data_IF_700517067957
#
_entry.id   IF_700517067957
#
_cell.length_a   1.000
_cell.length_b   1.000
_cell.length_c   1.000
_cell.angle_alpha   90.00
_cell.angle_beta   90.00
_cell.angle_gamma   90.00
#
_symmetry.space_group_name_H-M   'P 1'
#
loop_
_entity.id
_entity.type
_entity.pdbx_description
1 polymer ?
#
# COMPACT_ATOMS: atom_id res chain seq x y z
N UNK A 1 10.25 -0.32 -49.31
CA UNK A 1 11.22 1.12 -49.89
C UNK A 1 10.32 2.25 -50.47
N UNK A 2 9.20 1.89 -51.59
CA UNK A 2 8.41 3.19 -51.40
C UNK A 2 7.43 3.52 -50.21
N UNK A 3 6.97 2.50 -49.43
CA UNK A 3 6.32 2.73 -48.34
C UNK A 3 6.81 3.41 -46.98
N UNK A 4 8.18 3.15 -46.76
CA UNK A 4 8.82 3.97 -46.03
C UNK A 4 9.36 5.08 -46.23
N UNK A 5 9.48 5.59 -47.83
CA UNK A 5 10.01 6.77 -48.00
C UNK A 5 8.41 7.46 -47.86
N UNK A 6 7.80 7.32 -48.23
CA UNK A 6 6.13 8.09 -47.87
C UNK A 6 5.89 8.10 -46.93
N UNK A 7 5.96 7.07 -46.04
CA UNK A 7 6.19 7.66 -43.94
C UNK A 7 7.48 8.39 -43.58
N UNK A 8 8.27 8.30 -43.84
CA UNK A 8 9.30 9.20 -44.02
C UNK A 8 9.10 10.51 -44.14
N UNK A 9 8.15 10.82 -45.77
CA UNK A 9 8.10 12.14 -46.27
C UNK A 9 6.68 12.96 -45.20
N UNK A 10 5.92 12.04 -44.93
CA UNK A 10 4.44 12.52 -44.10
C UNK A 10 5.17 12.88 -42.99
N UNK A 11 5.76 12.38 -42.32
CA UNK A 11 6.47 12.59 -40.94
C UNK A 11 7.29 13.91 -40.82
N UNK A 12 8.15 14.23 -41.84
CA UNK A 12 9.03 15.07 -41.88
C UNK A 12 8.12 15.97 -42.15
N UNK A 13 6.98 16.20 -42.76
CA UNK A 13 6.34 17.45 -43.55
C UNK A 13 5.47 17.61 -41.80
N UNK A 14 5.16 16.72 -41.48
CA UNK A 14 4.15 16.77 -39.95
C UNK A 14 5.32 17.67 -38.92
N UNK A 15 6.28 17.31 -38.53
CA UNK A 15 7.61 17.54 -37.61
C UNK A 15 7.82 19.02 -38.31
N UNK A 16 8.21 19.64 -39.40
CA UNK A 16 8.30 20.67 -40.04
C UNK A 16 7.17 21.90 -39.89
N UNK A 17 5.90 21.29 -39.39
CA UNK A 17 5.12 21.94 -38.75
C UNK A 17 4.63 22.13 -37.61
N UNK A 18 4.98 21.55 -36.43
CA UNK A 18 5.65 21.72 -35.22
C UNK A 18 6.43 22.06 -34.26
N UNK A 19 7.40 22.11 -35.85
CA UNK A 19 8.57 23.28 -35.08
C UNK A 19 7.93 24.81 -35.26
N UNK A 20 6.83 24.81 -36.23
CA UNK A 20 6.59 26.48 -36.04
C UNK A 20 5.91 27.05 -34.70
N UNK A 21 5.91 26.03 -33.49
CA UNK A 21 4.94 26.34 -32.91
C UNK A 21 5.59 26.09 -31.11
N UNK A 22 6.65 26.59 -31.21
CA UNK A 22 7.47 26.72 -29.88
C UNK A 22 7.62 26.26 -29.16
N UNK A 23 6.90 25.10 -28.79
CA UNK A 23 7.34 24.12 -27.93
C UNK A 23 8.16 23.24 -28.77
N UNK A 24 8.86 22.16 -27.25
CA UNK A 24 10.29 21.70 -27.29
C UNK A 24 10.59 20.23 -28.49
N UNK A 25 9.34 20.32 -29.51
CA UNK A 25 9.24 18.83 -30.22
C UNK A 25 10.94 18.96 -31.29
N UNK A 26 11.75 19.56 -31.31
CA UNK A 26 12.38 19.17 -32.03
C UNK A 26 13.37 17.91 -31.56
N UNK A 27 14.01 18.19 -30.55
CA UNK A 27 14.67 17.08 -29.97
C UNK A 27 13.96 15.50 -29.74
N UNK A 28 12.60 15.90 -29.12
CA UNK A 28 11.67 14.43 -29.16
C UNK A 28 12.18 13.74 -30.16
N UNK A 29 11.71 14.55 -31.09
CA UNK A 29 11.48 14.34 -32.80
C UNK A 29 12.85 13.75 -33.31
N UNK A 30 14.11 14.29 -33.26
CA UNK A 30 15.42 14.10 -33.25
C UNK A 30 16.01 12.40 -32.54
N UNK A 31 15.29 12.32 -31.50
CA UNK A 31 15.22 11.30 -30.48
C UNK A 31 14.93 10.09 -30.84
N UNK A 32 13.63 10.66 -31.12
CA UNK A 32 12.34 9.51 -31.55
C UNK A 32 12.99 8.77 -32.74
N UNK A 33 13.97 9.65 -34.01
CA UNK A 33 14.18 9.42 -35.26
C UNK A 33 15.66 8.29 -34.63
N UNK A 34 16.41 8.83 -34.01
CA UNK A 34 17.69 8.38 -33.74
C UNK A 34 17.24 6.92 -33.21
N UNK A 35 16.49 6.83 -31.93
CA UNK A 35 15.80 5.36 -31.65
C UNK A 35 15.35 4.30 -32.95
N UNK A 36 14.57 4.90 -34.02
CA UNK A 36 14.07 4.38 -35.40
C UNK A 36 15.40 3.87 -35.98
N UNK A 37 15.98 4.76 -36.01
CA UNK A 37 17.48 4.54 -37.06
C UNK A 37 17.94 3.51 -36.93
N UNK A 38 18.69 3.35 -35.20
CA UNK A 38 18.99 2.07 -34.46
C UNK A 38 18.64 1.25 -34.53
N UNK A 39 17.24 0.92 -34.16
CA UNK A 39 15.92 -0.08 -34.23
C UNK A 39 16.16 -0.89 -35.31
N UNK A 40 15.93 0.16 -36.85
CA UNK A 40 16.23 -0.28 -37.95
C UNK A 40 17.88 -0.95 -38.19
N UNK A 41 18.64 -0.46 -38.28
CA UNK A 41 19.93 -0.76 -38.72
C UNK A 41 20.28 -2.04 -37.43
N UNK A 42 19.91 -2.28 -36.60
CA UNK A 42 20.47 -3.42 -35.75
C UNK A 42 19.24 -4.59 -36.28
N UNK A 43 18.14 -4.90 -36.52
CA UNK A 43 17.63 -6.00 -36.15
C UNK A 43 16.78 -6.19 -37.87
N UNK A 44 17.31 -5.80 -38.84
CA UNK A 44 16.78 -6.36 -40.08
C UNK A 44 15.75 -7.64 -40.53
N UNK A 45 16.15 -8.77 -39.53
CA UNK A 45 15.65 -10.18 -39.93
C UNK A 45 15.39 -10.44 -39.15
N UNK A 46 14.60 -9.80 -37.87
CA UNK A 46 13.82 -10.45 -36.72
C UNK A 46 12.32 -10.26 -37.34
N UNK A 47 11.42 -11.29 -37.11
CA UNK A 47 9.62 -11.07 -37.07
C UNK A 47 9.62 -10.40 -35.50
N UNK A 48 10.38 -10.37 -34.70
CA UNK A 48 10.40 -9.59 -33.37
C UNK A 48 10.29 -8.51 -33.47
N UNK A 49 11.54 -7.92 -34.11
CA UNK A 49 11.66 -6.86 -34.28
C UNK A 49 10.94 -6.03 -35.18
N UNK A 50 10.43 -6.59 -36.00
CA UNK A 50 9.06 -6.05 -36.88
C UNK A 50 8.18 -5.60 -35.90
N UNK A 51 7.30 -6.80 -35.23
CA UNK A 51 6.42 -6.60 -34.16
C UNK A 51 6.87 -5.42 -33.04
N UNK A 52 7.93 -5.25 -32.82
CA UNK A 52 8.39 -4.68 -31.76
C UNK A 52 8.19 -2.63 -32.23
N UNK A 53 8.97 -3.21 -33.58
CA UNK A 53 9.00 -1.39 -34.36
C UNK A 53 7.17 -0.84 -34.92
N UNK A 54 6.47 -2.17 -35.42
CA UNK A 54 5.22 -1.82 -35.44
C UNK A 54 4.49 -1.69 -34.46
N UNK A 55 4.53 -2.16 -32.88
CA UNK A 55 4.14 -1.32 -31.46
C UNK A 55 5.03 0.30 -31.56
N UNK A 56 5.14 0.13 -31.52
CA UNK A 56 6.31 1.79 -30.79
C UNK A 56 5.62 2.59 -32.03
N UNK A 57 5.33 1.89 -33.22
CA UNK A 57 4.66 3.18 -34.61
C UNK A 57 3.37 2.92 -34.43
N UNK A 58 2.60 2.33 -33.63
CA UNK A 58 1.26 2.29 -33.48
C UNK A 58 1.34 2.74 -32.30
N UNK A 59 2.12 3.16 -30.85
CA UNK A 59 2.12 4.00 -29.92
C UNK A 59 1.74 5.40 -30.13
N UNK A 60 3.24 5.63 -31.24
CA UNK A 60 3.86 7.05 -31.78
C UNK A 60 2.60 7.87 -32.93
N UNK A 61 1.65 6.89 -33.77
CA UNK A 61 0.86 7.07 -34.62
C UNK A 61 -0.78 7.72 -33.34
N UNK A 62 -0.78 7.05 -32.48
CA UNK A 62 -2.02 7.38 -31.49
C UNK A 62 -1.62 8.38 -30.74
N UNK A 63 0.02 8.40 -30.30
CA UNK A 63 -0.05 9.86 -29.38
C UNK A 63 -0.12 11.13 -30.35
N UNK A 64 0.35 10.77 -31.12
CA UNK A 64 0.26 11.93 -32.32
C UNK A 64 -1.37 12.35 -32.94
N UNK A 65 -2.15 11.45 -33.21
CA UNK A 65 -3.30 11.39 -32.93
C UNK A 65 -4.18 12.70 -31.85
N UNK A 66 -3.59 11.81 -30.74
CA UNK A 66 -3.80 12.87 -29.03
C UNK A 66 -3.56 13.88 -29.10
N UNK A 67 -2.36 14.28 -29.49
CA UNK A 67 -1.63 15.83 -29.50
C UNK A 67 -2.71 16.38 -30.58
N UNK A 68 -3.11 16.01 -31.55
CA UNK A 68 -3.49 16.68 -33.10
C UNK A 68 -5.18 16.71 -32.21
N UNK A 69 -5.45 15.75 -31.51
CA UNK A 69 -7.04 16.26 -30.94
C UNK A 69 -7.63 16.87 -30.08
N UNK A 70 -6.37 17.38 -28.88
CA UNK A 70 -6.11 18.77 -28.30
C UNK A 70 -6.32 20.13 -28.71
N UNK A 71 -5.96 20.17 -30.06
CA UNK A 71 -6.18 21.53 -31.17
C UNK A 71 -7.55 21.18 -31.48
N UNK A 72 -7.76 20.47 -32.11
CA UNK A 72 -8.74 20.51 -33.19
C UNK A 72 -10.78 20.60 -32.86
N UNK A 73 -10.71 20.11 -31.77
CA UNK A 73 -11.95 19.43 -31.36
C UNK A 73 -12.20 19.67 -30.12
N UNK A 74 -12.77 20.75 -29.58
CA UNK A 74 -13.63 20.79 -28.15
C UNK A 74 -14.31 20.69 -27.88
N UNK A 75 -14.73 19.37 -28.07
CA UNK A 75 -16.21 18.54 -27.80
C UNK A 75 -15.87 17.36 -26.94
N UNK A 76 -16.69 17.52 -25.24
CA UNK A 76 -16.11 16.49 -24.19
C UNK A 76 -16.32 14.93 -24.57
N UNK A 77 -16.81 14.91 -25.21
CA UNK A 77 -16.45 13.25 -26.27
C UNK A 77 -15.61 12.58 -26.40
N UNK A 78 -14.28 13.38 -27.43
CA UNK A 78 -13.32 13.23 -27.68
C UNK A 78 -12.42 13.16 -27.01
N UNK A 79 -12.38 13.53 -26.18
CA UNK A 79 -11.45 13.91 -24.94
C UNK A 79 -11.29 12.83 -24.08
N UNK A 80 -12.80 12.71 -23.83
CA UNK A 80 -13.32 11.25 -22.88
C UNK A 80 -12.97 9.85 -23.38
N UNK A 81 -13.21 9.98 -24.94
CA UNK A 81 -12.91 8.41 -25.49
C UNK A 81 -10.96 8.65 -25.21
N UNK A 82 -10.30 9.70 -25.63
CA UNK A 82 -8.63 9.30 -25.43
C UNK A 82 -8.59 9.35 -24.02
N UNK A 83 -8.97 10.42 -22.87
CA UNK A 83 -8.51 9.92 -21.70
C UNK A 83 -8.64 8.35 -21.28
N UNK A 84 -10.29 7.48 -21.65
CA UNK A 84 -10.66 6.73 -21.91
C UNK A 84 -9.92 5.25 -22.41
N UNK A 85 -9.16 5.63 -23.80
CA UNK A 85 -8.29 4.65 -24.50
C UNK A 85 -7.08 4.77 -23.72
N UNK A 86 -6.33 5.87 -23.43
CA UNK A 86 -5.02 5.69 -22.59
C UNK A 86 -5.06 5.21 -21.48
N UNK A 87 -6.10 5.50 -20.71
CA UNK A 87 -6.41 4.82 -19.55
C UNK A 87 -6.91 3.18 -19.60
N UNK A 88 -7.33 2.48 -20.58
CA UNK A 88 -7.54 1.34 -20.94
C UNK A 88 -6.29 0.82 -21.29
N UNK A 89 -5.50 1.09 -22.50
CA UNK A 89 -4.42 1.00 -22.59
C UNK A 89 -3.04 0.42 -21.47
N UNK A 90 -3.00 1.94 -20.78
CA UNK A 90 -2.41 1.77 -19.88
C UNK A 90 -2.65 0.15 -18.62
N UNK A 91 -4.20 0.47 -18.36
CA UNK A 91 -4.73 -0.53 -17.40
C UNK A 91 -3.91 -2.49 -18.33
N UNK A 92 -4.34 -2.31 -19.41
CA UNK A 92 -4.01 -3.44 -20.44
C UNK A 92 -2.35 -3.91 -19.93
N UNK A 93 -1.87 -2.85 -20.36
CA UNK A 93 -0.33 -3.06 -20.65
C UNK A 93 -0.03 -3.41 -18.79
N UNK A 94 -0.48 -2.93 -18.05
CA UNK A 94 0.21 -2.72 -16.51
C UNK A 94 -0.39 -4.30 -15.87
N UNK A 95 -1.62 -4.81 -16.84
CA UNK A 95 -1.99 -5.86 -16.73
C UNK A 95 -0.89 -7.56 -17.27
N UNK A 96 -0.30 -6.82 -18.53
CA UNK A 96 0.51 -7.72 -19.14
C UNK A 96 1.85 -7.95 -18.41
N UNK A 97 2.28 -6.54 -18.07
CA UNK A 97 3.59 -6.66 -17.15
C UNK A 97 3.19 -7.34 -15.55
N UNK A 98 2.05 -7.12 -15.58
CA UNK A 98 2.15 -7.80 -14.46
C UNK A 98 2.16 -9.45 -14.45
N UNK A 99 1.67 -9.54 -15.43
CA UNK A 99 1.06 -11.29 -15.68
C UNK A 99 2.47 -11.66 -16.35
N UNK A 100 3.18 -10.79 -16.60
CA UNK A 100 5.00 -11.27 -17.01
C UNK A 100 5.70 -11.61 -15.77
N UNK A 101 5.98 -10.39 -14.56
CA UNK A 101 6.39 -10.50 -13.47
C UNK A 101 5.88 -11.37 -12.31
N UNK A 102 4.98 -11.87 -12.56
CA UNK A 102 4.10 -13.35 -11.61
C UNK A 102 4.39 -14.39 -12.64
N UNK A 103 5.03 -14.82 -13.73
CA UNK A 103 5.52 -15.94 -14.43
C UNK A 103 6.96 -15.76 -14.02
N UNK A 104 8.07 -14.43 -13.38
CA UNK A 104 8.73 -14.33 -12.84
C UNK A 104 9.27 -15.02 -11.83
N UNK A 105 8.59 -14.43 -11.16
CA UNK A 105 8.12 -14.29 -10.03
C UNK A 105 8.24 -15.92 -9.15
N UNK A 106 7.60 -17.01 -9.96
CA UNK A 106 7.47 -18.31 -9.68
C UNK A 106 9.00 -18.90 -10.23
N UNK A 107 10.25 -18.49 -10.75
CA UNK A 107 11.18 -19.18 -11.31
C UNK A 107 12.49 -18.28 -10.44
N UNK A 108 11.91 -17.29 -9.89
CA UNK A 108 12.91 -16.37 -9.27
C UNK A 108 12.51 -16.08 -7.62
N UNK A 109 13.01 -17.56 -6.74
CA UNK A 109 12.20 -17.32 -5.24
C UNK A 109 12.89 -16.18 -4.62
N UNK A 110 12.26 -15.27 -3.83
CA UNK A 110 12.85 -14.39 -2.99
C UNK A 110 14.07 -15.64 -2.18
N UNK A 111 15.02 -14.30 -1.18
CA UNK A 111 15.82 -15.62 -0.32
C UNK A 111 15.75 -15.68 0.63
N UNK A 112 14.42 -14.73 1.45
CA UNK A 112 13.40 -14.84 2.75
C UNK A 112 12.29 -14.31 2.13
N UNK A 113 11.46 -15.23 2.51
CA UNK A 113 10.06 -15.41 2.55
C UNK A 113 9.24 -14.59 3.50
N UNK A 114 8.90 -13.91 3.42
CA UNK A 114 8.17 -13.15 4.58
C UNK A 114 6.81 -14.12 4.78
N UNK A 115 6.68 -14.35 6.15
CA UNK A 115 5.72 -15.27 6.64
C UNK A 115 4.29 -14.66 6.91
N UNK A 116 3.19 -14.81 6.08
CA UNK A 116 1.95 -14.08 6.21
C UNK A 116 1.69 -14.81 7.48
N UNK A 117 0.96 -13.64 8.27
CA UNK A 117 0.10 -14.06 9.16
C UNK A 117 1.38 -14.37 11.06
N UNK A 118 3.05 -14.86 10.44
CA UNK A 118 3.63 -14.93 10.97
C UNK A 118 3.67 -16.52 11.10
N UNK A 119 3.12 -16.95 10.29
CA UNK A 119 3.17 -18.55 9.96
C UNK A 119 2.47 -18.71 11.40
N UNK A 120 1.03 -18.30 11.98
CA UNK A 120 0.47 -18.45 13.17
C UNK A 120 -0.40 -19.43 13.26
N UNK A 121 -0.33 -20.64 14.24
CA UNK A 121 -0.90 -21.76 13.81
C UNK A 121 -2.69 -21.59 14.13
N UNK A 122 -2.70 -20.08 15.18
CA UNK A 122 -4.29 -20.15 15.68
C UNK A 122 -4.45 -19.59 14.36
N UNK A 123 -3.78 -18.72 13.36
CA UNK A 123 -4.54 -18.32 12.18
C UNK A 123 -4.85 -18.88 11.09
N UNK A 124 -4.25 -19.76 11.18
CA UNK A 124 -4.32 -21.54 10.33
C UNK A 124 -5.73 -22.06 10.88
N UNK A 125 -6.09 -22.34 12.23
CA UNK A 125 -7.05 -23.18 12.27
C UNK A 125 -8.67 -21.90 12.84
N UNK A 126 -7.70 -20.47 12.20
CA UNK A 126 -9.30 -19.84 12.21
C UNK A 126 -9.81 -19.72 10.99
N UNK A 127 -9.06 -19.33 10.22
CA UNK A 127 -9.07 -19.50 8.75
C UNK A 127 -9.56 -21.18 8.31
N UNK A 128 -9.37 -21.93 8.38
CA UNK A 128 -10.01 -23.28 8.29
C UNK A 128 -11.56 -23.74 8.78
N UNK A 129 -11.64 -22.81 10.22
CA UNK A 129 -12.94 -22.48 10.85
C UNK A 129 -13.76 -22.23 10.26
N UNK A 130 -13.36 -20.56 9.05
CA UNK A 130 -14.01 -20.04 8.86
C UNK A 130 -14.55 -20.39 7.29
N UNK A 131 -13.78 -21.20 6.41
CA UNK A 131 -13.73 -21.61 5.49
C UNK A 131 -14.56 -22.50 5.79
N UNK A 132 -14.57 -23.16 6.90
CA UNK A 132 -15.66 -24.77 6.65
C UNK A 132 -16.97 -24.05 7.62
N UNK A 133 -17.15 -22.65 7.34
CA UNK A 133 -18.81 -22.46 8.04
C UNK A 133 -18.89 -22.29 9.96
N UNK A 134 -17.47 -22.83 10.37
CA UNK A 134 -17.83 -23.27 11.77
C UNK A 134 -17.67 -22.29 12.39
N UNK A 135 -18.99 -21.58 12.72
CA UNK A 135 -19.32 -20.14 13.45
C UNK A 135 -18.89 -19.85 14.90
N UNK A 136 -19.74 -21.34 15.24
CA UNK A 136 -19.18 -21.58 16.77
C UNK A 136 -17.64 -21.26 16.97
N UNK A 137 -17.04 -22.05 16.20
CA UNK A 137 -15.46 -22.40 16.39
C UNK A 137 -14.09 -21.44 16.01
N UNK A 138 -15.52 -20.17 15.34
CA UNK A 138 -14.41 -18.89 14.82
C UNK A 138 -14.59 -17.72 16.04
N UNK A 139 -16.01 -18.07 16.70
CA UNK A 139 -16.14 -17.14 18.10
C UNK A 139 -15.42 -17.50 19.12
N UNK A 140 -14.87 -19.08 19.48
CA UNK A 140 -14.52 -19.24 20.44
C UNK A 140 -12.57 -18.96 20.29
N UNK A 141 -11.71 -19.04 18.70
CA UNK A 141 -10.68 -18.72 18.99
C UNK A 141 -10.53 -17.40 19.10
N UNK A 142 -11.33 -16.26 18.67
CA UNK A 142 -11.10 -15.58 18.57
C UNK A 142 -11.53 -14.58 20.65
N UNK A 143 -12.86 -14.89 20.93
CA UNK A 143 -13.01 -14.66 22.13
C UNK A 143 -11.54 -15.43 23.45
N UNK A 144 -10.93 -16.58 23.13
CA UNK A 144 -10.24 -17.08 24.21
C UNK A 144 -8.44 -16.06 23.63
N UNK A 145 -8.46 -15.71 22.89
CA UNK A 145 -7.16 -14.60 23.25
C UNK A 145 -7.07 -13.67 23.43
N UNK A 146 -5.99 -13.53 23.70
CA UNK A 146 -5.51 -12.09 24.75
C UNK A 146 -5.88 -11.03 23.83
N UNK A 147 -6.15 -9.46 24.33
CA UNK A 147 -6.53 -8.44 23.31
C UNK A 147 -5.66 -8.48 22.38
N UNK A 148 -4.37 -8.00 22.76
CA UNK A 148 -3.23 -7.91 21.32
C UNK A 148 -3.17 -9.25 20.37
N UNK A 149 -3.39 -10.00 20.89
CA UNK A 149 -3.50 -11.16 19.68
C UNK A 149 -4.95 -11.69 19.26
N UNK A 150 -6.12 -11.12 19.47
CA UNK A 150 -7.32 -10.83 19.00
C UNK A 150 -7.41 -9.88 18.12
N UNK A 151 -6.85 -8.73 18.15
CA UNK A 151 -6.67 -7.82 17.20
C UNK A 151 -5.93 -8.43 16.01
N UNK A 152 -4.50 -9.06 16.38
CA UNK A 152 -4.23 -9.71 15.41
C UNK A 152 -4.78 -10.76 14.66
N UNK A 153 -5.47 -11.95 15.50
CA UNK A 153 -6.58 -12.85 14.43
C UNK A 153 -7.75 -11.95 13.75
N UNK A 154 -7.66 -10.90 14.01
CA UNK A 154 -8.81 -9.97 13.47
C UNK A 154 -8.55 -9.27 11.91
N UNK A 155 -7.46 -8.57 12.22
CA UNK A 155 -6.47 -7.91 11.37
C UNK A 155 -6.39 -9.31 10.42
N UNK A 156 -5.84 -10.59 11.17
CA UNK A 156 -4.84 -11.39 9.90
C UNK A 156 -5.99 -11.98 9.28
N UNK A 157 -7.63 -11.88 9.74
CA UNK A 157 -8.36 -12.31 8.38
C UNK A 157 -9.13 -11.45 7.45
N UNK A 158 -8.54 -10.23 7.83
CA UNK A 158 -8.22 -9.36 5.72
C UNK A 158 -8.00 -10.14 4.82
N UNK A 159 -7.50 -11.49 4.65
CA UNK A 159 -7.23 -12.15 3.62
C UNK A 159 -8.09 -11.91 2.52
N UNK A 160 -7.92 -12.20 1.22
CA UNK A 160 -8.53 -11.79 -0.29
C UNK A 160 -9.63 -12.90 -0.07
N UNK A 161 -9.24 -14.05 0.32
CA UNK A 161 -10.02 -15.49 0.66
C UNK A 161 -11.45 -15.04 1.50
N UNK A 162 -11.55 -14.50 2.18
CA UNK A 162 -12.72 -13.91 3.12
C UNK A 162 -13.46 -12.74 2.54
N UNK A 163 -13.94 -13.10 1.43
CA UNK A 163 -14.92 -11.81 0.89
C UNK A 163 -16.40 -11.81 1.80
N UNK A 164 -16.84 -10.76 1.97
CA UNK A 164 -18.15 -10.37 2.35
C UNK A 164 -19.29 -10.99 2.35
N UNK A 165 -19.59 -11.83 0.99
CA UNK A 165 -20.35 -13.10 1.43
C UNK A 165 -20.33 -14.19 2.00
N UNK A 166 -18.85 -14.07 3.17
CA UNK A 166 -18.95 -15.46 3.73
C UNK A 166 -19.53 -14.89 5.01
N UNK A 167 -20.13 -13.95 5.37
CA UNK A 167 -19.84 -13.16 6.81
C UNK A 167 -21.52 -12.88 6.84
N UNK A 168 -21.50 -12.28 5.56
CA UNK A 168 -23.39 -12.24 5.02
C UNK A 168 -24.12 -13.51 5.68
N UNK A 169 -23.70 -15.14 5.08
CA UNK A 169 -23.97 -16.25 5.49
C UNK A 169 -24.42 -16.47 7.25
N UNK A 170 -22.63 -15.77 7.78
CA UNK A 170 -22.60 -16.37 9.28
C UNK A 170 -24.03 -15.18 10.01
N UNK A 171 -24.39 -13.86 9.00
CA UNK A 171 -25.37 -12.84 9.94
C UNK A 171 -26.48 -13.60 9.76
N UNK A 172 -26.44 -14.60 8.76
CA UNK A 172 -28.66 -15.21 7.93
C UNK A 172 -28.48 -16.09 9.18
N UNK A 173 -27.43 -16.61 9.41
CA UNK A 173 -27.55 -17.63 10.76
C UNK A 173 -27.65 -17.31 12.06
N UNK A 174 -27.43 -16.59 12.10
CA UNK A 174 -26.65 -16.09 13.83
C UNK A 174 -26.67 -14.16 13.77
N UNK A 175 -28.03 -13.71 13.99
CA UNK A 175 -27.83 -12.30 13.75
C UNK A 175 -28.09 -11.89 15.02
N UNK A 176 -27.76 -11.89 16.14
CA UNK A 176 -27.14 -11.49 17.45
C UNK A 176 -25.71 -12.02 17.62
N UNK A 177 -25.12 -12.13 16.73
CA UNK A 177 -23.25 -12.49 16.51
C UNK A 177 -22.68 -11.01 16.18
N UNK A 178 -22.22 -10.61 17.42
CA UNK A 178 -21.49 -9.46 17.27
C UNK A 178 -20.24 -9.36 16.19
N UNK A 179 -19.27 -10.06 16.82
CA UNK A 179 -18.51 -11.06 15.99
C UNK A 179 -18.51 -11.02 14.65
N UNK A 180 -20.10 -10.99 13.99
CA UNK A 180 -20.32 -11.79 12.35
C UNK A 180 -20.52 -10.64 11.86
N UNK A 181 -20.91 -9.39 12.22
CA UNK A 181 -21.19 -8.06 12.14
C UNK A 181 -19.40 -7.17 11.72
N UNK A 182 -18.69 -7.52 12.61
CA UNK A 182 -17.76 -6.78 12.98
C UNK A 182 -16.75 -7.75 11.73
N UNK A 183 -16.66 -8.88 11.61
CA UNK A 183 -15.67 -9.27 10.31
C UNK A 183 -16.62 -9.20 9.20
N UNK A 184 -17.52 -9.10 9.02
CA UNK A 184 -18.01 -8.44 7.52
C UNK A 184 -17.99 -6.97 7.56
N UNK A 185 -17.63 -6.04 8.55
CA UNK A 185 -17.45 -4.61 8.30
C UNK A 185 -15.87 -4.63 7.84
N UNK A 186 -14.58 -5.20 8.35
CA UNK A 186 -13.55 -5.49 7.93
C UNK A 186 -13.31 -5.89 6.71
N UNK A 187 -14.13 -7.40 6.35
CA UNK A 187 -14.28 -7.56 4.81
C UNK A 187 -14.41 -6.72 4.14
N UNK A 188 -15.60 -5.42 4.47
CA UNK A 188 -16.17 -4.53 3.56
C UNK A 188 -15.00 -3.34 3.49
N UNK A 189 -14.51 -3.14 4.42
CA UNK A 189 -13.52 -2.08 4.36
C UNK A 189 -12.27 -2.87 3.18
N UNK A 190 -11.87 -3.95 3.16
CA UNK A 190 -10.78 -4.65 2.30
C UNK A 190 -11.64 -4.69 0.67
N UNK A 191 -12.32 -4.85 0.38
CA UNK A 191 -13.42 -4.64 -0.47
C UNK A 191 -13.94 -3.67 -1.17
N UNK A 192 -14.01 -2.37 -0.20
CA UNK A 192 -13.67 -0.46 -0.74
C UNK A 192 -12.89 -0.19 -1.41
N UNK A 193 -11.09 -0.88 -0.39
CA UNK A 193 -10.16 -0.30 -0.78
C UNK A 193 -9.49 -1.35 -1.76
N UNK A 194 -9.94 -2.29 -2.89
CA UNK A 194 -9.98 -3.13 -3.96
C UNK A 194 -10.41 -2.25 -4.81
N UNK A 195 -11.90 -1.55 -4.57
CA UNK A 195 -12.41 -0.91 -5.71
C UNK A 195 -11.65 0.61 -5.96
N UNK A 196 -11.35 0.90 -5.20
CA UNK A 196 -10.64 2.27 -4.95
C UNK A 196 -9.34 1.63 -5.65
N UNK A 197 -8.68 0.95 -5.65
CA UNK A 197 -7.53 0.72 -6.23
C UNK A 197 -6.48 1.26 -5.09
N UNK A 198 -4.73 1.39 -5.91
CA UNK A 198 -3.76 1.62 -4.85
C UNK A 198 -3.56 3.25 -5.81
N UNK A 199 -4.43 3.79 -6.58
CA UNK A 199 -3.94 4.97 -7.36
C UNK A 199 -4.23 6.27 -6.77
N UNK A 200 -3.80 7.22 -6.87
CA UNK A 200 -3.89 8.19 -6.07
C UNK A 200 -5.53 9.03 -6.56
N UNK A 201 -6.28 10.04 -5.74
CA UNK A 201 -7.65 9.95 -5.98
C UNK A 201 -8.19 10.70 -7.28
N UNK A 202 -7.43 11.58 -7.69
CA UNK A 202 -6.96 12.15 -9.22
C UNK A 202 -7.41 11.63 -10.13
N UNK A 203 -6.31 10.08 -10.33
CA UNK A 203 -6.64 9.15 -11.78
C UNK A 203 -7.76 8.55 -11.51
N UNK A 204 -8.79 8.20 -10.68
CA UNK A 204 -10.25 6.99 -10.64
C UNK A 204 -10.88 8.10 -10.67
N UNK A 205 -11.86 6.99 -12.13
CA UNK A 205 -13.52 7.47 -12.53
C UNK A 205 -14.47 7.70 -11.10
N UNK A 206 -15.02 8.47 -11.40
CA UNK A 206 -16.32 9.02 -10.04
C UNK A 206 -16.96 7.67 -9.71
N UNK A 207 -17.23 7.14 -10.96
CA UNK A 207 -18.26 5.49 -10.42
C UNK A 207 -17.28 4.26 -8.98
N UNK A 208 -15.99 4.48 -9.25
CA UNK A 208 -15.10 4.02 -8.62
C UNK A 208 -15.03 4.47 -7.08
N UNK A 209 -15.16 5.82 -6.93
CA UNK A 209 -15.38 6.13 -5.81
C UNK A 209 -16.86 6.03 -5.17
N UNK A 210 -18.30 6.18 -5.84
CA UNK A 210 -19.33 5.93 -5.77
C UNK A 210 -19.19 4.51 -5.02
N UNK A 211 -19.01 3.40 -5.74
CA UNK A 211 -18.95 2.04 -4.98
C UNK A 211 -18.11 1.96 -4.04
N UNK A 212 -16.48 2.53 -3.84
CA UNK A 212 -15.91 2.89 -2.63
C UNK A 212 -16.70 3.39 -1.02
N UNK A 213 -17.41 4.54 -1.55
CA UNK A 213 -18.21 5.00 -0.21
C UNK A 213 -19.68 4.09 -0.30
N UNK A 214 -20.01 3.65 -0.89
CA UNK A 214 -21.03 2.50 -0.67
C UNK A 214 -20.56 1.36 0.19
N UNK A 215 -19.18 1.01 0.17
CA UNK A 215 -18.92 -0.25 0.96
C UNK A 215 -18.26 0.31 2.06
N UNK A 216 -17.50 1.22 2.23
CA UNK A 216 -17.70 2.29 3.64
C UNK A 216 -18.73 2.15 4.40
N UNK A 217 -20.09 2.84 4.03
CA UNK A 217 -21.21 2.71 4.39
C UNK A 217 -21.49 1.83 4.88
N UNK A 218 -21.61 0.76 4.20
CA UNK A 218 -22.02 -0.92 4.81
C UNK A 218 -21.39 -1.18 6.21
N UNK A 219 -19.72 -1.12 5.44
CA UNK A 219 -18.68 -1.31 6.85
C UNK A 219 -19.27 -0.29 8.28
N UNK A 220 -19.43 0.57 8.00
CA UNK A 220 -19.93 1.82 8.73
C UNK A 220 -20.97 1.14 10.24
N UNK A 221 -22.20 0.60 8.83
CA UNK A 221 -23.61 -0.01 9.44
C UNK A 221 -23.31 -1.30 10.03
N UNK A 222 -22.96 -1.92 9.73
CA UNK A 222 -22.20 -2.96 10.45
C UNK A 222 -21.64 -2.62 11.71
N UNK A 223 -20.03 -2.24 11.71
CA UNK A 223 -19.64 -2.04 13.09
C UNK A 223 -20.59 -1.25 14.18
N UNK A 224 -21.54 -0.50 13.44
CA UNK A 224 -22.68 0.05 14.48
C UNK A 224 -23.45 -1.12 15.00
N UNK A 225 -24.38 -2.40 14.28
CA UNK A 225 -24.84 -3.68 14.60
C UNK A 225 -23.61 -4.12 15.50
N UNK A 226 -22.65 -4.51 15.36
CA UNK A 226 -21.39 -4.83 15.99
C UNK A 226 -21.83 -4.53 17.42
N UNK A 227 -21.60 -3.32 17.54
CA UNK A 227 -21.55 -2.04 18.99
C UNK A 227 -22.56 -2.35 19.87
N UNK A 228 -23.79 -1.88 18.90
CA UNK A 228 -25.17 -2.36 19.70
C UNK A 228 -25.46 -3.92 19.83
N UNK A 229 -24.94 -4.84 19.45
CA UNK A 229 -25.16 -6.21 20.03
C UNK A 229 -23.68 -6.76 21.49
N UNK A 230 -22.44 -5.90 21.00
CA UNK A 230 -21.37 -6.07 22.20
C UNK A 230 -20.63 -4.61 22.01
N UNK A 231 -21.23 -4.02 23.13
CA UNK A 231 -20.81 -2.56 23.28
C UNK A 231 -19.39 -2.40 23.98
N UNK A 232 -18.64 -3.81 24.79
CA UNK A 232 -17.72 -3.68 25.04
C UNK A 232 -16.33 -3.92 24.62
N UNK A 233 -16.19 -4.08 22.80
CA UNK A 233 -15.36 -4.82 21.74
C UNK A 233 -14.77 -3.17 21.56
N UNK A 234 -13.54 -3.20 21.52
CA UNK A 234 -13.31 -2.09 21.03
C UNK A 234 -12.42 -1.92 19.48
N UNK A 235 -12.83 -3.21 19.35
CA UNK A 235 -12.00 -3.46 17.51
C UNK A 235 -12.90 -2.72 16.93
N UNK A 236 -14.40 -2.77 16.81
CA UNK A 236 -15.57 -2.17 16.36
C UNK A 236 -15.03 -0.26 15.74
N UNK A 237 -14.72 -0.23 17.33
CA UNK A 237 -13.98 1.11 17.25
C UNK A 237 -12.99 1.94 16.82
N UNK A 238 -11.98 0.31 16.48
CA UNK A 238 -10.56 0.76 15.92
C UNK A 238 -10.88 0.75 14.12
N UNK A 239 -11.70 -0.21 13.62
CA UNK A 239 -12.28 0.04 12.51
C UNK A 239 -13.03 0.91 11.96
N UNK A 240 -13.65 1.95 12.80
CA UNK A 240 -14.57 2.65 12.42
C UNK A 240 -13.38 4.16 11.90
N UNK A 241 -12.39 4.61 12.81
CA UNK A 241 -11.18 5.37 12.82
C UNK A 241 -11.22 5.27 11.19
N UNK A 242 -10.98 3.73 10.31
CA UNK A 242 -10.29 3.99 9.17
C UNK A 242 -11.69 4.23 7.95
N UNK A 243 -12.75 3.61 8.43
CA UNK A 243 -13.76 3.81 7.59
C UNK A 243 -13.91 5.58 7.91
N UNK A 244 -14.05 6.07 9.24
CA UNK A 244 -14.30 7.71 9.12
C UNK A 244 -12.82 8.62 7.90
N UNK A 245 -11.59 7.67 7.92
CA UNK A 245 -10.90 8.57 6.70
C UNK A 245 -11.54 8.33 5.57
N UNK A 246 -11.92 7.53 4.97
CA UNK A 246 -12.43 6.68 3.67
C UNK A 246 -13.52 7.51 3.51
N UNK A 247 -14.38 7.88 4.29
CA UNK A 247 -15.42 8.38 4.20
C UNK A 247 -15.29 10.05 4.64
N UNK A 248 -14.18 11.06 4.29
CA UNK A 248 -13.70 12.12 5.02
C UNK A 248 -14.25 12.44 5.47
N UNK A 249 -14.90 11.44 7.00
CA UNK A 249 -15.38 12.55 8.14
C UNK A 249 -14.29 13.46 8.94
N UNK A 250 -14.91 14.05 9.62
CA UNK A 250 -13.82 15.53 10.03
C UNK A 250 -13.20 14.75 11.14
N UNK A 251 -12.01 15.30 11.75
CA UNK A 251 -11.37 15.00 13.26
C UNK A 251 -12.14 14.81 14.15
N UNK A 252 -13.38 15.01 14.53
CA UNK A 252 -14.32 14.99 15.62
C UNK A 252 -14.67 13.37 15.78
N UNK A 253 -15.38 12.85 14.61
CA UNK A 253 -15.20 11.32 14.62
C UNK A 253 -14.07 10.19 14.85
N UNK A 254 -12.90 11.14 14.24
CA UNK A 254 -11.57 10.09 14.73
C UNK A 254 -11.74 10.09 16.38
N UNK A 255 -11.70 10.74 16.84
CA UNK A 255 -11.26 11.01 18.14
C UNK A 255 -12.53 10.36 19.30
N UNK A 256 -13.55 11.02 18.56
CA UNK A 256 -15.04 10.27 19.10
C UNK A 256 -14.90 8.64 19.36
N UNK A 257 -14.48 8.11 18.13
CA UNK A 257 -14.04 6.36 17.82
C UNK A 257 -13.02 6.27 18.87
N UNK A 258 -11.67 7.29 18.71
CA UNK A 258 -10.46 6.40 19.94
C UNK A 258 -10.67 6.24 20.99
N UNK A 259 -11.86 7.62 21.60
CA UNK A 259 -12.07 7.44 22.93
C UNK A 259 -12.76 6.57 23.72
N UNK A 260 -13.71 6.25 22.38
CA UNK A 260 -14.54 5.16 22.71
C UNK A 260 -14.20 3.57 22.48
N UNK A 261 -12.95 3.51 21.93
CA UNK A 261 -11.83 2.34 21.64
C UNK A 261 -10.85 2.46 23.14
N UNK A 262 -10.30 3.61 23.50
CA UNK A 262 -9.24 3.60 24.53
C UNK A 262 -10.19 3.20 26.26
N UNK A 263 -11.20 3.86 25.91
CA UNK A 263 -12.44 3.15 27.35
C UNK A 263 -12.71 1.95 27.40
N UNK A 264 -12.47 1.04 26.49
CA UNK A 264 -12.62 -0.21 26.62
C UNK A 264 -11.17 -1.07 26.62
N UNK A 265 -10.37 -0.80 25.85
CA UNK A 265 -8.83 -1.13 25.61
C UNK A 265 -7.91 -0.18 25.66
N UNK A 266 -7.18 0.16 26.51
CA UNK A 266 -6.30 1.30 26.40
C UNK A 266 -5.59 1.34 25.72
N UNK A 267 -4.50 0.16 25.31
CA UNK A 267 -3.45 -0.35 24.77
C UNK A 267 -3.91 -1.06 23.68
N UNK A 268 -4.38 -0.35 22.70
CA UNK A 268 -4.98 -1.44 21.62
C UNK A 268 -4.42 -1.13 20.84
N UNK A 269 -3.81 -1.79 20.18
CA UNK A 269 -2.44 -1.26 19.31
C UNK A 269 -2.74 -0.88 17.62
N UNK A 270 -3.24 -1.44 17.20
CA UNK A 270 -3.47 -0.90 16.04
C UNK A 270 -5.05 -0.24 15.63
N UNK A 271 -5.68 -0.07 16.41
CA UNK A 271 -5.82 1.62 17.07
C UNK A 271 -5.47 2.58 16.93
N UNK A 272 -4.24 2.83 17.92
CA UNK A 272 -3.61 3.48 17.95
C UNK A 272 -2.44 4.09 16.79
N UNK A 273 -2.54 3.28 16.16
CA UNK A 273 -1.74 3.27 14.43
C UNK A 273 -2.64 3.90 13.73
N UNK A 274 -4.03 3.04 13.80
CA UNK A 274 -4.75 4.38 12.72
C UNK A 274 -5.45 5.55 13.09
N UNK A 275 -5.60 5.66 14.63
CA UNK A 275 -5.77 7.32 15.13
C UNK A 275 -4.24 7.89 14.51
N UNK A 276 -2.66 7.74 14.38
CA UNK A 276 -1.43 8.31 14.25
C UNK A 276 -1.83 8.38 12.63
N UNK A 277 -2.30 7.16 12.17
CA UNK A 277 -2.26 7.74 10.48
C UNK A 277 -4.03 8.50 9.73
N UNK A 278 -4.69 8.74 11.10
CA UNK A 278 -5.73 9.71 10.57
C UNK A 278 -5.41 10.96 10.93
N UNK A 279 -4.37 11.05 11.83
CA UNK A 279 -4.34 12.40 12.36
C UNK A 279 -2.88 13.17 10.82
N UNK A 280 -2.66 12.39 10.29
CA UNK A 280 -1.46 12.63 8.96
C UNK A 280 -1.86 13.44 8.04
N UNK A 281 -1.26 14.48 7.50
CA UNK A 281 -1.59 15.78 6.66
C UNK A 281 -2.53 15.00 6.06
N UNK A 282 -2.53 13.96 4.93
CA UNK A 282 -3.03 13.57 4.08
C UNK A 282 -5.02 12.89 4.28
N UNK A 283 -5.02 13.15 5.46
CA UNK A 283 -6.07 12.46 5.91
C UNK A 283 -6.71 13.67 6.76
N UNK A 284 -6.30 15.15 6.40
CA UNK A 284 -7.10 16.42 6.95
C UNK A 284 -6.32 16.62 8.15
N UNK A 285 -5.64 15.97 9.08
CA UNK A 285 -4.24 16.19 10.33
C UNK A 285 -3.12 17.41 10.03
N UNK A 286 -2.55 17.14 10.51
CA UNK A 286 -1.19 18.40 10.56
C UNK A 286 0.28 17.04 10.68
N UNK A 287 1.40 17.39 10.48
CA UNK A 287 2.69 17.08 11.17
C UNK A 287 2.68 17.08 12.73
N UNK A 288 2.40 18.19 13.39
CA UNK A 288 2.28 18.80 14.28
C UNK A 288 1.29 17.94 15.29
N UNK A 289 0.34 17.84 14.77
CA UNK A 289 -0.77 16.94 15.31
C UNK A 289 -0.48 15.40 15.51
N UNK A 290 -0.04 14.93 14.58
CA UNK A 290 0.54 13.63 14.43
C UNK A 290 1.90 12.86 15.43
N UNK A 291 3.21 14.11 15.47
CA UNK A 291 4.18 13.91 16.55
C UNK A 291 3.63 13.89 17.81
N UNK A 292 2.53 15.14 17.89
CA UNK A 292 2.40 15.16 19.12
C UNK A 292 1.38 13.91 19.57
N UNK A 293 0.68 13.48 19.19
CA UNK A 293 0.20 12.48 19.46
C UNK A 293 0.92 11.33 20.18
N UNK A 294 1.80 10.90 18.97
CA UNK A 294 2.83 9.90 19.14
C UNK A 294 3.70 9.78 20.74
N UNK A 295 4.49 11.17 20.60
CA UNK A 295 5.05 12.12 21.78
C UNK A 295 4.45 11.79 23.14
N UNK A 296 2.76 11.71 22.94
CA UNK A 296 2.11 12.03 24.18
C UNK A 296 1.91 10.49 24.96
N UNK A 297 1.67 9.77 24.05
CA UNK A 297 0.92 8.56 24.04
C UNK A 297 2.38 7.38 24.64
N UNK A 298 3.70 7.99 24.47
CA UNK A 298 4.67 7.01 24.47
C UNK A 298 4.89 7.73 26.15
N UNK A 299 4.70 9.20 26.48
CA UNK A 299 5.53 9.63 26.98
C UNK A 299 6.02 8.64 28.49
N UNK A 300 4.62 8.20 29.19
CA UNK A 300 4.57 7.06 30.16
C UNK A 300 4.32 5.92 30.67
N UNK A 301 4.55 5.43 29.17
CA UNK A 301 4.43 3.78 28.58
C UNK A 301 5.67 3.10 29.48
N UNK A 302 5.46 2.06 30.14
CA UNK A 302 6.48 0.96 30.77
C UNK A 302 7.68 1.04 29.62
N UNK A 303 8.78 0.55 30.03
CA UNK A 303 9.91 -0.50 29.04
C UNK A 303 8.98 -1.24 28.13
N UNK A 304 9.19 -1.67 26.79
CA UNK A 304 9.09 -2.97 26.12
C UNK A 304 7.31 -2.88 25.68
N UNK A 305 6.74 -1.51 26.29
CA UNK A 305 5.57 -1.14 25.49
C UNK A 305 5.24 -1.32 23.90
N UNK A 306 4.38 -2.06 23.40
CA UNK A 306 4.13 -1.68 21.80
C UNK A 306 4.32 -0.79 21.09
N UNK A 307 3.36 -0.23 21.97
CA UNK A 307 2.76 1.83 21.62
C UNK A 307 4.33 2.56 21.29
N UNK A 308 5.37 1.80 21.68
CA UNK A 308 6.52 2.85 21.64
C UNK A 308 7.04 2.89 19.71
N UNK A 309 6.31 1.84 18.99
CA UNK A 309 6.00 1.61 17.11
C UNK A 309 5.27 3.13 16.72
N UNK A 310 4.44 3.24 17.46
CA UNK A 310 4.38 4.68 17.06
C UNK A 310 4.90 6.01 16.42
N UNK A 311 6.03 5.70 17.36
CA UNK A 311 7.04 6.69 16.81
C UNK A 311 8.04 6.57 15.46
N UNK A 312 8.52 5.16 15.53
CA UNK A 312 9.06 4.60 13.95
C UNK A 312 7.71 5.51 12.88
N UNK A 313 6.74 4.72 13.12
CA UNK A 313 5.53 4.99 12.70
C UNK A 313 5.26 6.83 11.93
N UNK A 314 5.16 7.42 13.00
CA UNK A 314 5.22 8.84 12.49
C UNK A 314 6.34 9.42 12.19
N UNK A 315 7.95 8.80 12.15
CA UNK A 315 9.08 9.38 11.00
C UNK A 315 8.48 8.60 10.03
N UNK A 316 8.10 7.30 9.60
CA UNK A 316 8.10 6.56 8.22
C UNK A 316 6.91 7.58 7.67
N UNK A 317 5.55 7.80 8.25
CA UNK A 317 4.83 8.72 7.40
C UNK A 317 4.95 10.13 7.41
N UNK A 318 5.97 10.62 8.06
CA UNK A 318 6.58 11.60 7.51
C UNK A 318 7.24 12.17 5.87
N UNK A 319 8.25 10.96 6.11
CA UNK A 319 8.85 10.20 5.39
C UNK A 319 8.22 10.25 4.00
N UNK A 320 7.09 9.70 4.20
CA UNK A 320 6.22 9.03 2.53
C UNK A 320 5.80 10.45 1.92
N UNK A 321 5.58 11.29 3.45
CA UNK A 321 4.78 13.02 2.82
C UNK A 321 5.93 13.25 1.77
N UNK A 322 6.99 13.57 2.39
CA UNK A 322 8.06 14.21 1.18
C UNK A 322 7.77 13.79 0.06
N UNK A 323 8.18 12.31 -0.23
CA UNK A 323 7.64 11.52 -1.45
C UNK A 323 6.23 12.29 -2.15
N UNK A 324 5.66 11.84 -1.31
CA UNK A 324 4.33 12.53 -1.96
C UNK A 324 4.31 13.67 -2.32
N UNK A 325 5.20 15.04 -1.80
CA UNK A 325 4.70 16.09 -2.01
C UNK A 325 5.78 16.43 -2.74
N UNK A 326 6.18 15.82 -3.48
CA UNK A 326 7.70 16.34 -4.96
C UNK A 326 8.67 16.58 -4.00
N UNK A 327 9.36 17.16 -2.74
CA UNK A 327 9.80 17.42 -1.93
C UNK A 327 10.93 16.66 -1.86
N UNK A 328 12.01 15.88 -2.99
CA UNK A 328 12.64 14.84 -3.11
C UNK A 328 14.63 15.13 -1.58
N UNK A 329 14.75 16.43 -1.89
CA UNK A 329 15.69 16.65 -0.82
C UNK A 329 15.33 16.24 0.08
N UNK A 330 14.00 16.79 1.11
CA UNK A 330 13.58 16.35 2.29
C UNK A 330 13.33 14.82 2.69
N UNK A 331 12.81 14.59 1.41
CA UNK A 331 12.48 12.90 1.58
C UNK A 331 14.36 12.30 1.64
N UNK A 332 14.98 12.83 0.77
CA UNK A 332 15.76 11.77 0.76
C UNK A 332 17.24 12.18 2.14
N UNK A 333 17.17 13.07 2.74
CA UNK A 333 17.36 13.64 4.21
C UNK A 333 16.99 13.01 5.38
N UNK A 334 15.91 12.51 5.40
CA UNK A 334 14.96 12.66 6.49
C UNK A 334 15.28 11.74 7.58
N UNK A 335 15.96 10.57 7.43
CA UNK A 335 16.31 9.50 8.19
C UNK A 335 17.57 10.18 8.09
N UNK A 336 18.59 11.11 7.79
CA UNK A 336 19.86 11.55 7.85
C UNK A 336 20.06 13.03 8.91
N UNK A 337 18.71 13.11 9.18
CA UNK A 337 18.60 14.24 9.92
C UNK A 337 18.83 13.67 11.88
N UNK A 338 19.89 14.27 12.55
CA UNK A 338 20.18 14.08 14.26
C UNK A 338 19.19 13.45 15.05
N UNK A 339 18.00 14.90 15.09
CA UNK A 339 16.88 15.08 15.48
C UNK A 339 16.11 13.95 15.81
N UNK A 340 15.71 13.25 14.24
CA UNK A 340 14.63 12.56 13.88
C UNK A 340 15.45 10.89 14.29
N UNK A 341 16.53 11.03 13.93
CA UNK A 341 17.37 9.45 14.54
C UNK A 341 17.49 9.62 16.26
N UNK A 342 17.91 10.93 16.85
CA UNK A 342 17.95 10.78 18.54
C UNK A 342 16.41 10.38 19.00
N UNK A 343 15.32 10.95 18.47
CA UNK A 343 14.31 10.39 18.76
C UNK A 343 13.82 8.69 18.41
N UNK A 344 13.80 8.26 17.18
CA UNK A 344 13.64 7.09 16.92
C UNK A 344 14.67 6.22 18.31
N UNK A 345 15.88 6.16 18.27
CA UNK A 345 16.68 5.59 19.01
C UNK A 345 16.21 5.75 20.41
N UNK A 346 15.79 6.85 21.03
CA UNK A 346 15.30 6.63 22.42
C UNK A 346 13.97 6.01 22.47
N UNK A 347 13.14 6.08 21.76
CA UNK A 347 11.95 5.17 21.76
C UNK A 347 12.48 3.56 21.39
N UNK A 348 13.24 3.59 20.43
CA UNK A 348 14.02 1.94 20.28
C UNK A 348 14.86 1.12 21.39
N UNK A 349 15.12 2.00 21.88
CA UNK A 349 15.94 1.84 23.76
C UNK A 349 14.95 1.32 24.61
N UNK A 350 13.87 2.01 24.89
CA UNK A 350 12.80 2.05 26.46
C UNK A 350 12.06 0.88 25.54
N UNK A 351 12.00 0.64 24.14
CA UNK A 351 11.05 -0.52 23.67
C UNK A 351 12.22 -1.57 23.92
N UNK A 352 13.34 -1.86 23.52
CA UNK A 352 14.22 -3.19 23.62
C UNK A 352 14.25 -3.34 25.16
N UNK A 353 14.28 -2.60 25.68
CA UNK A 353 15.27 -2.87 27.02
C UNK A 353 14.10 -3.72 27.92
N UNK A 354 12.46 -3.44 27.64
CA UNK A 354 11.80 -4.27 28.41
C UNK A 354 11.04 -5.33 27.60
N UNK A 355 11.74 -6.28 26.26
CA UNK A 355 11.37 -7.44 25.81
C UNK A 355 12.64 -8.09 25.79
N UNK A 356 12.57 -9.51 26.20
CA UNK A 356 13.77 -10.63 25.78
C UNK A 356 13.40 -11.23 24.78
N UNK A 357 12.33 -11.26 23.93
CA UNK A 357 12.35 -11.47 22.95
C UNK A 357 10.55 -11.20 22.00
N UNK A 358 10.85 -10.79 20.72
CA UNK A 358 9.90 -10.40 20.47
C UNK A 358 8.48 -11.99 20.24
N UNK A 359 7.05 -11.21 20.54
CA UNK A 359 6.19 -12.06 20.15
C UNK A 359 5.55 -11.67 18.50
N UNK A 360 4.57 -12.33 18.06
CA UNK A 360 4.19 -11.94 16.95
C UNK A 360 3.59 -10.22 16.72
N UNK A 361 3.32 -9.62 17.83
CA UNK A 361 2.97 -7.82 17.22
C UNK A 361 4.68 -7.17 17.97
N UNK A 362 5.41 -7.89 18.68
CA UNK A 362 6.22 -7.43 18.74
C UNK A 362 7.66 -7.62 17.64
N UNK A 363 7.03 -8.17 16.33
CA UNK A 363 8.02 -8.56 15.44
C UNK A 363 7.46 -6.80 14.57
N UNK A 364 6.23 -6.55 14.45
CA UNK A 364 5.57 -5.34 13.86
C UNK A 364 6.12 -4.00 14.05
N UNK A 365 6.65 -4.06 15.35
CA UNK A 365 7.32 -2.65 15.85
C UNK A 365 8.97 -3.08 15.67
N UNK A 366 9.21 -3.95 15.66
CA UNK A 366 10.71 -4.02 15.64
C UNK A 366 10.89 -3.70 13.60
N UNK A 367 10.04 -4.13 13.32
CA UNK A 367 10.11 -3.83 11.31
C UNK A 367 10.23 -2.15 10.94
N UNK A 368 9.38 -1.68 12.21
CA UNK A 368 9.21 -0.62 11.61
C UNK A 368 10.69 0.15 12.17
N UNK A 369 11.12 -0.09 13.66
CA UNK A 369 12.67 0.55 13.86
C UNK A 369 13.82 0.08 12.88
N UNK A 370 13.65 -1.30 12.84
CA UNK A 370 14.80 -1.86 11.47
C UNK A 370 15.02 -1.06 10.67
N UNK A 371 13.55 -0.66 9.64
CA UNK A 371 13.62 0.30 8.75
C UNK A 371 14.02 1.56 8.39
N UNK A 372 13.57 2.71 10.18
CA UNK A 372 14.45 3.60 10.25
C UNK A 372 15.89 3.47 10.23
N UNK A 373 16.63 2.20 10.91
CA UNK A 373 18.17 2.10 10.71
C UNK A 373 18.24 2.35 9.23
N UNK A 374 17.85 1.27 8.63
CA UNK A 374 18.11 0.87 7.40
C UNK A 374 18.07 2.12 6.54
N UNK A 375 17.50 3.01 6.56
CA UNK A 375 16.66 4.31 6.06
C UNK A 375 18.71 5.58 6.35
N UNK A 376 18.45 5.03 7.42
CA UNK A 376 19.48 6.13 8.00
C UNK A 376 21.02 5.51 7.17
N UNK A 377 21.09 4.11 7.21
CA UNK A 377 22.25 4.04 6.72
C UNK A 377 23.50 3.07 7.91
N UNK A 378 22.94 3.05 8.93
CA UNK A 378 23.36 2.15 10.50
C UNK A 378 22.93 0.56 9.91
N UNK A 379 23.65 0.07 8.46
CA UNK A 379 23.75 -1.26 8.55
C UNK A 379 23.84 -2.32 9.29
N UNK A 380 24.98 -2.02 10.45
CA UNK A 380 24.72 -2.68 11.52
C UNK A 380 24.19 -3.12 12.66
N UNK A 381 23.27 -2.18 12.87
CA UNK A 381 22.22 -1.67 13.89
C UNK A 381 20.81 -3.01 12.89
N UNK A 382 20.82 -2.57 11.83
CA UNK A 382 20.07 -3.49 10.75
C UNK A 382 19.97 -4.46 10.83
N UNK A 383 21.38 -5.01 10.66
CA UNK A 383 21.59 -6.51 10.74
C UNK A 383 21.20 -7.07 11.80
N UNK A 384 22.12 -6.57 13.12
CA UNK A 384 20.88 -7.42 14.27
C UNK A 384 19.76 -7.42 14.53
N UNK A 385 18.89 -6.31 13.88
CA UNK A 385 17.87 -6.53 14.21
C UNK A 385 16.89 -8.07 12.96
N UNK A 386 16.82 -7.46 11.75
CA UNK A 386 17.32 -8.44 10.62
C UNK A 386 17.36 -9.92 11.23
N UNK A 387 18.44 -10.29 11.81
CA UNK A 387 18.55 -11.68 12.47
C UNK A 387 17.26 -12.19 13.00
N UNK A 388 16.92 -10.69 14.49
CA UNK A 388 16.11 -11.67 15.55
C UNK A 388 14.57 -11.48 14.75
N UNK A 389 14.30 -10.16 13.46
CA UNK A 389 12.96 -10.64 12.62
C UNK A 389 12.87 -11.77 12.07
N UNK A 390 14.06 -11.88 11.24
CA UNK A 390 14.32 -13.09 10.16
C UNK A 390 13.06 -13.08 9.20
N UNK A 391 12.40 -14.52 9.22
CA UNK A 391 11.04 -14.81 8.19
C UNK A 391 9.57 -13.67 8.72
N UNK A 392 10.11 -13.05 9.93
CA UNK A 392 8.83 -12.53 10.31
C UNK A 392 8.52 -11.35 10.27
N UNK A 393 9.49 -10.95 8.90
CA UNK A 393 9.19 -9.96 8.73
C UNK A 393 7.48 -9.21 7.70
N UNK A 394 7.30 -8.13 8.00
CA UNK A 394 5.84 -7.57 7.49
C UNK A 394 6.03 -6.93 6.03
N UNK A 395 4.93 -6.65 5.91
CA UNK A 395 4.85 -6.03 4.27
C UNK A 395 4.81 -4.11 4.73
N UNK A 396 4.25 -3.76 5.64
CA UNK A 396 4.57 -2.62 5.91
C UNK A 396 5.73 -2.90 7.10
N UNK A 397 6.99 -1.94 7.12
CA UNK A 397 7.14 -0.81 5.64
C UNK A 397 8.22 -1.26 4.65
N UNK A 398 8.38 -2.25 4.56
CA UNK A 398 9.70 -3.20 3.68
C UNK A 398 8.81 -2.68 1.97
N UNK A 399 7.71 -2.86 1.91
CA UNK A 399 7.04 -2.53 0.70
C UNK A 399 7.31 -1.11 0.37
N UNK A 400 7.95 -0.10 0.91
CA UNK A 400 8.47 1.13 0.87
C UNK A 400 9.67 1.07 -0.37
N UNK A 401 10.66 0.50 0.04
CA UNK A 401 12.07 0.15 -0.61
C UNK A 401 12.40 0.15 -2.18
N UNK A 402 11.26 -0.03 -3.08
CA UNK A 402 11.08 0.55 -4.35
C UNK A 402 11.82 -0.37 -5.09
N UNK A 403 12.53 -1.59 -4.84
CA UNK A 403 13.43 -2.51 -5.45
C UNK A 403 13.70 -3.93 -5.19
N UNK A 404 13.60 -4.88 -5.66
CA UNK A 404 13.68 -4.67 -7.12
C UNK A 404 12.24 -4.66 -7.47
N UNK A 405 12.23 -5.11 -9.01
CA UNK A 405 10.86 -4.68 -9.28
C UNK A 405 10.01 -5.43 -9.40
N UNK A 406 10.53 -6.78 -8.78
CA UNK A 406 9.68 -8.07 -7.98
C UNK A 406 8.44 -7.84 -6.54
N UNK A 407 9.35 -6.76 -6.04
CA UNK A 407 8.54 -5.99 -5.41
C UNK A 407 7.22 -5.71 -5.28
N UNK A 408 6.81 -5.23 -6.40
CA UNK A 408 5.41 -5.07 -7.19
C UNK A 408 4.25 -6.14 -6.54
N UNK A 409 5.33 -7.19 -6.89
CA UNK A 409 4.27 -8.81 -6.86
C UNK A 409 4.56 -9.17 -5.47
N UNK A 410 5.45 -9.22 -4.49
CA UNK A 410 5.54 -9.39 -3.32
C UNK A 410 6.83 -8.58 -2.27
N UNK A 411 6.27 -8.28 -1.37
CA UNK A 411 7.51 -7.35 -0.67
C UNK A 411 8.34 -8.70 -0.11
N UNK A 412 8.58 -9.74 -0.06
CA UNK A 412 9.62 -10.66 0.13
C UNK A 412 11.01 -10.02 -0.61
N UNK A 413 10.74 -9.74 -1.47
CA UNK A 413 11.29 -9.65 -2.90
C UNK A 413 12.60 -8.37 -2.13
N UNK A 414 11.69 -7.27 -1.70
CA UNK A 414 12.16 -6.23 -0.87
C UNK A 414 13.05 -6.46 -0.14
N UNK A 415 12.45 -6.87 0.85
CA UNK A 415 13.13 -7.66 2.51
C UNK A 415 14.41 -8.38 1.92
N UNK A 416 14.11 -9.25 1.18
CA UNK A 416 15.63 -10.36 0.43
C UNK A 416 16.41 -9.63 0.36
N UNK A 417 16.10 -8.63 -0.80
CA UNK A 417 17.41 -7.02 -0.99
C UNK A 417 17.88 -6.60 0.17
N UNK A 418 17.10 -6.18 1.24
CA UNK A 418 17.54 -5.56 2.57
C UNK A 418 18.34 -6.42 3.09
N UNK A 419 18.09 -7.56 3.53
CA UNK A 419 18.73 -8.70 3.98
C UNK A 419 20.26 -8.91 3.51
N UNK A 420 20.26 -8.97 2.56
CA UNK A 420 21.21 -9.07 1.50
C UNK A 420 22.56 -8.12 1.82
N UNK A 421 22.07 -6.61 1.39
CA UNK A 421 22.55 -5.64 1.40
C UNK A 421 23.30 -5.17 2.68
N UNK A 422 22.67 -5.84 4.29
CA UNK A 422 22.97 -5.62 5.09
C UNK A 422 23.87 -7.22 5.92
N UNK A 423 23.98 -8.08 4.60
CA UNK A 423 24.57 -9.53 5.36
C UNK A 423 24.49 -10.31 6.19
N UNK A 424 23.00 -10.34 6.39
CA UNK A 424 22.24 -11.31 7.17
C UNK A 424 22.50 -12.96 6.96
N UNK A 425 22.11 -13.04 5.40
CA UNK A 425 21.74 -14.19 5.17
C UNK A 425 22.74 -14.33 3.86
N UNK A 426 24.26 -15.26 4.17
CA UNK A 426 24.60 -15.38 2.52
C UNK A 426 25.81 -16.15 3.14
N UNK A 427 26.04 -17.51 2.60
CA UNK A 427 25.89 -17.47 0.65
C UNK A 427 24.81 -18.21 0.22
#
# INVERSE_FOLDING_TARGET
MLSYLTLLIVLTAFFGFVEKQEQSGTFWTLFLLMIFYVLIRSFEQSIMAATLIAGALSVAAVYGFILIGHHFFPSNLFFRLIHDFDRYFMNWIHKIIMGFLHVIAFFVKPAVKIQKNFNNKRYQVLANALQKERWQRVTEIINQAKADQRALLIASLEDEEFKPAHYEKWIEQEPENALAYLLYGNAMIIAAWEVRGDSTADTIPISRFEEFWKRLALAQNAFYQAISLDNTDAEAFSSLITVAMGLSQGQDAFWEYFVQMIKRDRDHYFGHQSMLTALTPKWGGSQEEMFYFARTVVKHLPEGHLLYGLIPKAHIEQWLYYSMSDNDLAHERYFHVEENMNEINRAFEAYAKGIERPDEMGYYVLNMFAFCFYQQGDLNKTRELLKVIGKQATDYPWSYCGEPVLSHVDTSYAYSKVCKDVGVFGK
#
